data_IF_384218024795
#
_entry.id   IF_384218024795
#
_cell.length_a   1.000
_cell.length_b   1.000
_cell.length_c   1.000
_cell.angle_alpha   90.00
_cell.angle_beta   90.00
_cell.angle_gamma   90.00
#
_symmetry.space_group_name_H-M   'P 1'
#
loop_
_entity.id
_entity.type
_entity.pdbx_description
1 polymer ?
#
# COMPACT_ATOMS: atom_id res chain seq x y z
N UNK A 1 14.12 48.49 -1.32
CA UNK A 1 13.17 47.50 -2.39
C UNK A 1 13.97 46.49 -2.42
N UNK A 2 15.57 46.19 -3.09
CA UNK A 2 15.95 45.21 -3.64
C UNK A 2 16.37 43.91 -2.28
N UNK A 3 16.95 44.24 -1.47
CA UNK A 3 17.22 44.03 -0.08
C UNK A 3 16.20 42.77 0.38
N UNK A 4 14.89 43.73 0.62
CA UNK A 4 13.31 42.75 1.48
C UNK A 4 13.34 41.99 0.20
N UNK A 5 13.55 41.56 -1.44
CA UNK A 5 12.95 41.12 -1.91
C UNK A 5 13.91 39.83 -2.65
N UNK A 6 15.09 40.10 -2.14
CA UNK A 6 15.69 38.67 -1.75
C UNK A 6 16.18 38.19 -0.88
N UNK A 7 15.93 38.92 0.55
CA UNK A 7 15.17 38.75 2.11
C UNK A 7 14.34 37.50 1.69
N UNK A 8 13.03 37.56 0.76
CA UNK A 8 11.71 37.04 0.85
C UNK A 8 12.15 35.41 -0.20
N UNK A 9 12.36 35.83 -1.02
CA UNK A 9 13.11 35.02 -2.16
C UNK A 9 13.94 34.11 -1.15
N UNK A 10 15.14 34.36 -0.49
CA UNK A 10 16.05 33.44 0.21
C UNK A 10 14.87 32.36 1.16
N UNK A 11 13.92 32.82 2.23
CA UNK A 11 13.17 32.64 3.37
C UNK A 11 12.54 31.31 2.49
N UNK A 12 11.73 31.98 1.33
CA UNK A 12 11.03 31.02 0.03
C UNK A 12 12.02 29.57 -0.23
N UNK A 13 13.07 29.75 -0.18
CA UNK A 13 14.22 28.84 -0.76
C UNK A 13 14.51 27.85 0.56
N UNK A 14 14.50 28.33 1.87
CA UNK A 14 14.37 27.74 2.81
C UNK A 14 13.54 26.70 3.36
N UNK A 15 12.02 27.37 2.88
CA UNK A 15 10.78 26.69 3.06
C UNK A 15 10.85 25.54 2.26
N UNK A 16 11.04 25.87 0.97
CA UNK A 16 11.22 24.79 -0.13
C UNK A 16 11.80 23.74 0.41
N UNK A 17 13.41 23.76 1.15
CA UNK A 17 14.24 22.76 1.66
C UNK A 17 13.59 22.06 2.70
N UNK A 18 12.54 22.56 3.54
CA UNK A 18 12.15 21.86 4.31
C UNK A 18 11.47 21.17 3.90
N UNK A 19 10.55 21.60 2.80
CA UNK A 19 9.41 20.53 2.14
C UNK A 19 9.97 19.77 1.11
N UNK A 20 11.06 19.61 0.53
CA UNK A 20 12.09 18.72 0.01
C UNK A 20 12.50 17.23 1.20
N UNK A 21 12.55 17.86 2.31
CA UNK A 21 13.18 17.18 3.16
C UNK A 21 11.71 16.38 3.77
N UNK A 22 10.61 16.90 4.28
CA UNK A 22 9.52 16.46 4.25
C UNK A 22 9.30 15.16 3.62
N UNK A 23 9.24 15.66 2.00
CA UNK A 23 8.81 14.57 1.27
C UNK A 23 9.67 13.15 1.15
N UNK A 24 11.20 13.27 0.81
CA UNK A 24 12.02 12.21 1.20
C UNK A 24 11.96 11.62 2.07
N UNK A 25 11.76 11.94 3.11
CA UNK A 25 11.50 11.49 4.91
C UNK A 25 10.36 10.34 4.72
N UNK A 26 8.76 11.13 3.81
CA UNK A 26 7.99 10.55 4.01
C UNK A 26 8.39 9.38 2.94
N UNK A 27 8.71 9.63 1.82
CA UNK A 27 9.04 8.26 0.78
C UNK A 27 9.86 7.05 1.42
N UNK A 28 10.73 7.51 2.17
CA UNK A 28 11.52 7.19 2.68
C UNK A 28 11.13 5.75 3.57
N UNK A 29 10.48 6.49 4.19
CA UNK A 29 9.26 5.72 5.40
C UNK A 29 8.90 4.46 5.02
N UNK A 30 7.97 4.92 3.65
CA UNK A 30 7.05 3.65 2.77
C UNK A 30 7.98 3.36 2.61
N UNK A 31 9.37 3.03 1.88
CA UNK A 31 10.12 2.46 1.52
C UNK A 31 10.78 1.73 2.59
N UNK A 32 11.00 1.91 3.51
CA UNK A 32 11.74 1.26 4.76
C UNK A 32 10.82 0.23 5.12
N UNK A 33 9.20 0.72 5.16
CA UNK A 33 8.13 -0.01 5.45
C UNK A 33 8.19 -1.59 4.68
N UNK A 34 8.47 -1.76 3.43
CA UNK A 34 8.29 -2.40 3.02
C UNK A 34 9.17 -3.59 3.09
N UNK A 35 9.05 -5.04 3.15
CA UNK A 35 9.47 -6.29 3.53
C UNK A 35 10.83 -6.33 2.54
N UNK A 36 12.34 -6.55 3.17
CA UNK A 36 13.88 -6.66 2.62
C UNK A 36 13.77 -7.88 0.93
N UNK A 37 12.96 -8.53 1.27
CA UNK A 37 12.62 -9.99 0.21
C UNK A 37 12.43 -10.01 -0.75
N UNK A 38 11.10 -8.80 -0.95
CA UNK A 38 10.46 -9.03 -2.26
C UNK A 38 10.93 -8.25 -3.31
N UNK A 39 10.64 -8.25 -4.43
CA UNK A 39 11.26 -7.53 -5.92
C UNK A 39 10.07 -6.17 -5.70
N UNK A 40 9.26 -5.76 -4.64
CA UNK A 40 8.65 -4.54 -4.80
C UNK A 40 9.93 -3.72 -4.24
N UNK A 41 10.90 -3.76 -3.45
CA UNK A 41 11.38 -2.92 -2.69
C UNK A 41 12.37 -2.34 -4.26
N UNK A 42 13.18 -3.22 -5.16
CA UNK A 42 13.47 -2.73 -6.15
C UNK A 42 13.06 -1.74 -7.07
N UNK A 43 11.50 -1.60 -7.12
CA UNK A 43 10.52 -0.43 -7.72
C UNK A 43 10.57 0.59 -6.72
N UNK A 44 10.78 0.17 -5.61
CA UNK A 44 10.55 1.24 -4.40
C UNK A 44 12.20 2.47 -4.85
N UNK A 45 13.49 1.55 -4.54
CA UNK A 45 14.16 2.07 -4.96
C UNK A 45 13.94 3.30 -5.86
N UNK A 46 14.15 2.64 -7.64
CA UNK A 46 13.57 3.60 -8.38
C UNK A 46 12.39 4.41 -8.44
N UNK A 47 11.81 4.18 -7.80
CA UNK A 47 10.44 5.28 -6.98
C UNK A 47 11.60 6.82 -5.96
N UNK A 48 11.92 6.14 -5.09
CA UNK A 48 13.41 7.21 -4.00
C UNK A 48 13.94 8.25 -5.12
N UNK A 49 14.35 7.28 -6.21
CA UNK A 49 15.35 8.20 -7.25
C UNK A 49 14.49 8.82 -7.88
N UNK A 50 13.05 8.42 -8.73
CA UNK A 50 12.72 9.33 -8.96
C UNK A 50 11.56 10.45 -8.49
N UNK A 51 11.63 10.68 -7.52
CA UNK A 51 11.20 11.53 -6.16
C UNK A 51 12.54 12.42 -6.07
N UNK A 52 13.77 12.18 -6.47
CA UNK A 52 14.68 13.22 -6.54
C UNK A 52 14.76 14.02 -7.54
N UNK A 53 14.80 13.10 -8.88
CA UNK A 53 14.52 13.73 -10.10
C UNK A 53 13.65 14.49 -10.03
N UNK A 54 12.66 14.45 -9.66
CA UNK A 54 11.39 15.34 -9.72
C UNK A 54 11.52 16.39 -8.49
N UNK A 55 12.14 16.18 -7.47
CA UNK A 55 12.39 17.66 -6.42
C UNK A 55 13.23 18.27 -7.11
N UNK A 56 14.32 17.44 -7.72
CA UNK A 56 15.59 18.73 -7.97
C UNK A 56 14.77 19.23 -9.52
N UNK A 57 14.03 19.17 -10.19
CA UNK A 57 13.53 19.77 -11.09
C UNK A 57 12.43 20.76 -10.68
N UNK A 58 11.50 19.88 -9.71
CA UNK A 58 10.54 21.09 -9.18
C UNK A 58 11.86 22.57 -8.09
N UNK A 59 12.37 22.09 -7.89
CA UNK A 59 13.50 23.75 -7.05
C UNK A 59 13.59 24.28 -8.08
N UNK A 60 14.02 24.04 -9.15
CA UNK A 60 15.18 24.54 -10.54
C UNK A 60 13.63 25.03 -11.05
N UNK A 61 12.75 24.68 -11.31
CA UNK A 61 11.13 25.52 -11.29
C UNK A 61 11.09 26.42 -10.72
N UNK A 62 11.12 26.28 -9.31
CA UNK A 62 10.89 27.76 -8.61
C UNK A 62 11.85 28.25 -8.44
N UNK A 63 13.00 28.07 -8.55
CA UNK A 63 14.28 29.15 -8.92
C UNK A 63 13.70 29.81 -10.31
N UNK A 64 13.82 29.60 -11.36
CA UNK A 64 13.17 30.07 -12.60
C UNK A 64 12.06 30.67 -12.30
N UNK A 65 10.88 30.83 -11.59
CA UNK A 65 9.49 31.29 -11.38
C UNK A 65 9.88 33.10 -10.58
N UNK A 66 10.81 32.36 -9.14
CA UNK A 66 10.77 33.14 -8.21
C UNK A 66 11.93 34.78 -8.71
N UNK A 67 13.08 33.78 -9.67
CA UNK A 67 13.87 35.15 -9.58
C UNK A 67 14.76 35.18 -11.11
N UNK A 68 13.67 34.48 -12.13
CA UNK A 68 13.84 34.80 -13.85
C UNK A 68 15.25 34.13 -13.82
N UNK A 69 15.97 32.79 -13.51
CA UNK A 69 16.21 32.28 -13.58
C UNK A 69 17.88 32.52 -13.12
N UNK A 70 18.12 33.63 -12.33
CA UNK A 70 19.15 34.04 -11.86
C UNK A 70 19.78 33.32 -10.77
N UNK A 71 21.19 32.25 -10.79
CA UNK A 71 21.56 31.25 -10.30
C UNK A 71 22.57 31.70 -9.41
N UNK A 72 22.27 32.62 -7.80
CA UNK A 72 22.87 32.52 -6.68
C UNK A 72 23.70 31.32 -5.81
N UNK A 73 24.96 31.72 -5.39
CA UNK A 73 25.96 30.19 -4.59
C UNK A 73 24.80 30.43 -3.50
N UNK A 74 24.48 31.14 -2.96
CA UNK A 74 23.20 30.82 -1.31
C UNK A 74 22.00 30.31 -1.59
N UNK A 75 21.67 29.72 -3.22
CA UNK A 75 20.69 29.64 -3.09
C UNK A 75 20.56 27.74 -2.25
N UNK A 76 21.29 27.05 -3.25
CA UNK A 76 21.03 25.94 -3.09
C UNK A 76 21.53 25.23 -1.54
N UNK A 77 22.78 26.48 -1.00
CA UNK A 77 23.29 26.88 0.50
C UNK A 77 21.73 27.18 1.23
N UNK A 78 21.01 27.41 0.78
CA UNK A 78 19.32 28.09 1.21
C UNK A 78 18.33 26.60 1.66
N UNK A 79 18.57 26.04 0.42
CA UNK A 79 17.73 24.73 0.41
C UNK A 79 18.19 23.65 1.50
N UNK A 80 19.52 23.49 1.64
CA UNK A 80 20.43 22.58 2.28
C UNK A 80 20.00 22.49 3.90
N UNK A 81 20.36 23.86 3.75
CA UNK A 81 20.17 24.28 5.41
C UNK A 81 18.30 24.12 5.62
N UNK A 82 17.25 24.57 4.72
CA UNK A 82 16.06 23.80 4.93
C UNK A 82 15.77 22.13 4.98
N UNK A 83 16.88 21.75 4.67
CA UNK A 83 16.50 20.09 4.53
C UNK A 83 17.11 19.61 6.28
N UNK A 84 18.12 19.98 6.75
CA UNK A 84 18.60 20.19 7.60
C UNK A 84 17.73 20.93 8.93
N UNK A 85 17.47 21.84 8.72
CA UNK A 85 16.08 22.76 9.71
C UNK A 85 15.06 21.40 10.05
N UNK A 86 14.43 20.84 8.51
CA UNK A 86 13.64 19.80 8.49
C UNK A 86 14.14 18.98 9.55
N UNK A 87 15.14 18.06 9.11
CA UNK A 87 15.46 16.94 10.36
C UNK A 87 15.68 17.31 11.84
N UNK A 88 16.37 18.51 11.84
CA UNK A 88 16.41 18.56 12.89
C UNK A 88 15.22 18.62 14.21
N UNK A 89 14.39 19.92 13.39
CA UNK A 89 12.96 20.16 14.24
C UNK A 89 12.02 19.65 14.00
N UNK A 90 11.63 19.13 12.80
CA UNK A 90 10.34 19.00 12.12
C UNK A 90 10.31 17.75 12.13
N UNK A 91 11.22 16.60 11.66
CA UNK A 91 10.82 15.26 11.78
C UNK A 91 10.28 14.59 12.72
N UNK A 92 10.65 14.79 13.93
CA UNK A 92 9.92 13.93 14.99
C UNK A 92 8.16 14.10 14.93
N UNK A 93 8.21 15.57 14.75
CA UNK A 93 6.61 16.00 14.79
C UNK A 93 5.81 15.51 13.70
N UNK A 94 6.18 16.19 12.06
CA UNK A 94 5.70 15.21 11.10
C UNK A 94 5.52 13.94 10.62
N UNK A 95 6.57 12.67 11.64
CA UNK A 95 6.40 11.92 11.78
C UNK A 95 5.20 11.32 12.39
N UNK A 96 5.18 12.36 13.76
CA UNK A 96 3.70 12.16 14.92
C UNK A 96 2.54 11.63 13.84
N UNK A 97 2.59 13.14 13.60
CA UNK A 97 1.28 13.42 12.73
C UNK A 97 1.42 12.38 11.66
N UNK A 98 1.98 11.99 10.55
CA UNK A 98 1.63 11.21 10.06
C UNK A 98 1.40 9.70 9.87
N UNK A 99 2.05 9.20 11.32
CA UNK A 99 1.69 8.14 12.01
C UNK A 99 -0.02 8.14 12.38
N UNK A 100 -0.37 9.31 13.43
CA UNK A 100 -1.25 9.42 13.52
C UNK A 100 -2.74 9.25 12.20
N UNK A 101 -2.51 10.51 11.62
CA UNK A 101 -3.03 10.49 9.87
C UNK A 101 -2.93 9.23 9.21
N UNK A 102 -2.43 8.65 8.92
CA UNK A 102 -2.25 7.11 8.53
C UNK A 102 -3.35 6.05 9.18
N UNK A 103 -2.96 5.87 10.67
CA UNK A 103 -3.90 5.36 11.48
C UNK A 103 -4.85 5.77 11.38
N UNK A 104 -5.61 6.99 11.88
CA UNK A 104 -7.39 7.16 11.43
C UNK A 104 -7.62 7.61 9.86
N UNK A 105 -6.81 7.60 9.08
CA UNK A 105 -7.37 7.20 7.66
C UNK A 105 -7.05 5.72 7.33
N UNK A 106 -6.09 5.05 7.10
CA UNK A 106 -5.77 3.95 6.38
C UNK A 106 -6.25 2.70 7.16
N UNK A 107 -6.44 2.78 8.58
CA UNK A 107 -7.08 1.50 9.09
C UNK A 107 -8.38 1.58 9.16
N UNK A 108 -9.51 2.63 9.18
CA UNK A 108 -10.73 2.62 9.05
C UNK A 108 -11.01 2.23 7.42
N UNK A 109 -10.29 2.37 5.85
CA UNK A 109 -10.40 2.09 5.21
C UNK A 109 -10.54 0.32 4.78
N UNK A 110 -9.38 0.21 5.25
CA UNK A 110 -8.89 -1.19 5.57
C UNK A 110 -10.55 -2.02 6.43
N UNK A 111 -10.79 -1.60 7.39
CA UNK A 111 -11.05 -2.30 8.19
C UNK A 111 -12.66 -2.42 7.17
N UNK A 112 -13.18 -1.45 6.34
CA UNK A 112 -14.39 -1.10 5.50
C UNK A 112 -14.47 -2.30 4.52
N UNK A 113 -13.34 -2.12 3.97
CA UNK A 113 -13.36 -3.24 2.78
C UNK A 113 -12.97 -4.67 3.42
N UNK A 114 -12.74 -4.85 4.73
CA UNK A 114 -12.69 -6.28 5.14
C UNK A 114 -13.85 -6.66 5.55
N UNK A 115 -14.87 -5.74 6.06
CA UNK A 115 -16.36 -5.92 6.18
C UNK A 115 -16.58 -6.56 5.33
N UNK A 116 -16.76 -5.60 3.94
CA UNK A 116 -17.82 -6.17 2.71
C UNK A 116 -17.28 -7.15 2.53
N UNK A 117 -16.24 -7.55 2.28
CA UNK A 117 -15.60 -9.30 2.06
C UNK A 117 -15.95 -10.06 2.83
N UNK A 118 -15.90 -9.87 3.89
CA UNK A 118 -16.59 -10.68 5.11
C UNK A 118 -18.29 -10.91 4.66
N UNK A 119 -18.90 -9.91 4.38
CA UNK A 119 -20.04 -9.94 4.20
C UNK A 119 -20.39 -11.01 3.17
N UNK A 120 -20.20 -10.65 2.26
CA UNK A 120 -20.17 -10.78 0.39
C UNK A 120 -19.60 -12.81 0.63
N UNK A 121 -18.69 -12.95 1.76
CA UNK A 121 -18.09 -14.48 2.10
C UNK A 121 -19.24 -14.99 2.67
N UNK A 122 -20.21 -14.83 3.67
CA UNK A 122 -20.96 -14.96 4.20
C UNK A 122 -22.61 -15.55 3.70
N UNK A 123 -22.66 -14.55 2.75
CA UNK A 123 -23.74 -14.62 1.69
C UNK A 123 -23.42 -15.75 0.82
N UNK A 124 -22.11 -16.08 0.34
CA UNK A 124 -21.70 -17.36 -0.34
C UNK A 124 -21.95 -18.35 0.36
N UNK A 125 -21.95 -18.30 1.22
CA UNK A 125 -21.43 -19.75 2.52
C UNK A 125 -22.80 -20.27 2.39
N UNK A 126 -23.78 -19.13 2.86
CA UNK A 126 -25.43 -18.94 3.08
C UNK A 126 -25.55 -19.82 2.12
N UNK A 127 -25.45 -19.44 0.79
CA UNK A 127 -26.42 -19.77 -0.40
C UNK A 127 -25.79 -21.38 -1.18
N UNK A 128 -24.15 -21.67 -0.11
CA UNK A 128 -23.59 -22.94 -0.53
C UNK A 128 -23.95 -24.22 0.75
N UNK A 129 -24.76 -23.76 1.61
CA UNK A 129 -25.60 -24.53 2.52
C UNK A 129 -26.80 -24.68 1.92
N UNK A 130 -27.46 -23.78 1.68
CA UNK A 130 -28.71 -24.10 1.22
C UNK A 130 -29.05 -25.19 0.20
N UNK A 131 -27.81 -24.84 -0.51
CA UNK A 131 -27.71 -25.73 -2.40
C UNK A 131 -27.40 -26.95 -1.56
N UNK A 132 -26.60 -27.22 -0.09
CA UNK A 132 -25.55 -28.69 0.16
C UNK A 132 -27.14 -29.11 0.94
N UNK A 133 -28.02 -28.72 2.10
CA UNK A 133 -29.10 -29.17 2.18
C UNK A 133 -30.19 -29.32 1.25
N UNK A 134 -30.16 -29.31 0.01
CA UNK A 134 -31.13 -29.62 -1.45
C UNK A 134 -30.50 -31.02 -1.44
N UNK A 135 -28.99 -31.07 -1.89
CA UNK A 135 -28.36 -32.09 -2.76
C UNK A 135 -28.14 -33.43 -1.57
N UNK A 136 -28.01 -33.24 0.08
CA UNK A 136 -27.83 -34.15 0.87
C UNK A 136 -28.51 -34.90 0.86
N UNK A 137 -29.81 -35.31 0.63
CA UNK A 137 -30.88 -36.32 0.51
C UNK A 137 -30.67 -37.42 -0.96
N UNK A 138 -30.42 -36.56 -1.86
CA UNK A 138 -29.92 -36.89 -3.28
C UNK A 138 -28.63 -38.08 -3.05
N UNK A 139 -27.45 -37.52 -2.54
CA UNK A 139 -26.51 -38.28 -2.47
C UNK A 139 -26.18 -39.46 -1.29
N UNK A 140 -27.18 -38.96 -0.10
CA UNK A 140 -27.93 -40.53 0.76
C UNK A 140 -28.26 -41.43 0.09
N UNK A 141 -29.41 -41.14 -0.68
CA UNK A 141 -30.10 -42.13 -1.63
C UNK A 141 -29.39 -43.29 -2.38
N UNK A 142 -28.51 -42.40 -3.52
CA UNK A 142 -27.45 -42.89 -3.98
C UNK A 142 -26.23 -43.68 -3.50
N UNK A 143 -25.52 -43.18 -2.64
CA UNK A 143 -25.02 -44.16 -1.93
C UNK A 143 -25.20 -45.40 -1.13
N UNK A 144 -26.58 -45.27 -0.69
CA UNK A 144 -27.35 -46.36 -0.63
C UNK A 144 -27.83 -47.25 -1.43
N UNK A 145 -28.08 -46.63 -2.86
CA UNK A 145 -28.74 -47.79 -3.85
C UNK A 145 -27.76 -48.60 -4.59
N UNK A 146 -26.15 -47.43 -4.73
CA UNK A 146 -24.95 -48.09 -4.95
C UNK A 146 -23.95 -49.03 -4.16
N UNK A 147 -24.43 -49.00 -2.81
CA UNK A 147 -23.95 -49.60 -1.75
C UNK A 147 -24.89 -51.41 -1.64
N UNK A 148 -26.09 -51.40 -2.06
CA UNK A 148 -26.67 -52.72 -2.58
C UNK A 148 -26.75 -53.17 -3.40
N UNK A 149 -26.61 -52.20 -4.78
CA UNK A 149 -26.11 -53.02 -5.88
C UNK A 149 -24.71 -53.80 -5.94
N UNK A 150 -24.16 -52.91 -5.50
CA UNK A 150 -22.23 -53.37 -5.26
C UNK A 150 -22.27 -54.46 -4.67
N UNK A 151 -23.29 -54.80 -3.26
CA UNK A 151 -23.31 -55.99 -2.44
C UNK A 151 -23.74 -56.99 -3.33
N UNK A 152 -24.84 -56.92 -4.33
CA UNK A 152 -25.42 -57.90 -5.00
C UNK A 152 -24.91 -58.30 -5.64
N UNK A 153 -24.00 -57.69 -7.03
CA UNK A 153 -23.11 -57.63 -7.79
C UNK A 153 -22.16 -58.71 -7.28
N UNK A 154 -21.79 -58.63 -6.18
CA UNK A 154 -20.32 -59.44 -5.05
C UNK A 154 -20.90 -60.62 -4.69
N UNK A 155 -22.30 -60.45 -4.32
CA UNK A 155 -22.62 -61.83 -3.84
C UNK A 155 -22.99 -62.72 -5.36
N UNK A 156 -23.22 -62.23 -6.73
CA UNK A 156 -23.54 -62.92 -7.37
C UNK A 156 -22.07 -63.28 -8.24
N UNK A 157 -21.22 -62.89 -8.22
CA UNK A 157 -19.76 -63.67 -8.53
C UNK A 157 -19.38 -64.49 -7.60
N UNK A 158 -19.39 -63.90 -6.34
CA UNK A 158 -19.73 -65.17 -5.49
C UNK A 158 -20.24 -66.75 -5.96
N UNK A 159 -21.33 -67.06 -5.82
CA UNK A 159 -21.87 -67.68 -6.08
C UNK A 159 -21.39 -68.67 -7.69
N UNK A 160 -21.25 -67.80 -8.49
CA UNK A 160 -20.50 -67.90 -9.97
C UNK A 160 -19.54 -68.54 -9.58
N UNK A 161 -18.49 -68.70 -8.60
CA UNK A 161 -17.46 -69.48 -8.68
C UNK A 161 -17.25 -70.86 -7.74
N UNK A 162 -18.73 -71.11 -6.98
CA UNK A 162 -19.14 -72.39 -6.84
C UNK A 162 -19.83 -72.99 -7.08
N UNK A 163 -20.03 -73.05 -8.41
CA UNK A 163 -20.48 -74.24 -9.54
C UNK A 163 -19.21 -74.42 -10.14
#
# INVERSE_FOLDING_TARGET
MIVSEQFFQLIVMVVSGIAVGFIIDSVRLIVFSTPKRSSLRKWMMVFELLTWILLGGLTYYLLFWLKDGAWRAYDPLAQIAGIFLYQSFFQTILRFIARVLVNITWRPFWFIVRFIVSVIRHILQFLLNIVMIVIRPFVKIYSYLSYTFLKKLRYLKYNKKQQ
#
